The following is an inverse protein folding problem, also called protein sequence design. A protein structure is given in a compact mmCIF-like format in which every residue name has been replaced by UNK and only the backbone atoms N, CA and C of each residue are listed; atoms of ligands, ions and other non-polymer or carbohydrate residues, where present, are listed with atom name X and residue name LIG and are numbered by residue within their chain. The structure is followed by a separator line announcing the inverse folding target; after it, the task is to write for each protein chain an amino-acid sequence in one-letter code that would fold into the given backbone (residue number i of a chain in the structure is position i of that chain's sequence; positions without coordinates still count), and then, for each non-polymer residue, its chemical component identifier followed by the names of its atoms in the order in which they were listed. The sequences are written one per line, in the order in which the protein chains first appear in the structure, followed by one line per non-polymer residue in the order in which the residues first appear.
data_IF_119113553667
#
_entry.id   IF_119113553667
#
_cell.length_a   1.000
_cell.length_b   1.000
_cell.length_c   1.000
_cell.angle_alpha   90.00
_cell.angle_beta   90.00
_cell.angle_gamma   90.00
#
_symmetry.space_group_name_H-M   'P 1'
#
loop_
_entity.id
_entity.type
_entity.pdbx_description
1 polymer ?
#
# COMPACT_ATOMS: atom_id res chain seq x y z
N UNK A 1 -51.74 24.93 17.48
CA UNK A 1 -50.22 26.01 18.00
C UNK A 1 -49.37 24.88 17.23
N UNK A 2 -48.37 25.82 16.21
CA UNK A 2 -47.55 25.33 15.62
C UNK A 2 -46.22 24.20 15.95
N UNK A 3 -46.19 23.10 15.33
CA UNK A 3 -44.88 22.40 15.44
C UNK A 3 -43.59 22.75 14.53
N UNK A 4 -42.91 23.21 15.28
CA UNK A 4 -41.45 23.48 14.82
C UNK A 4 -40.82 22.48 15.22
N UNK A 5 -40.40 21.52 14.33
CA UNK A 5 -39.57 20.66 14.33
C UNK A 5 -38.07 21.30 13.61
N UNK A 6 -37.06 21.90 14.23
CA UNK A 6 -35.99 22.14 13.32
C UNK A 6 -35.30 21.08 13.20
N UNK A 7 -35.36 20.12 12.46
CA UNK A 7 -33.89 19.13 11.98
C UNK A 7 -33.39 20.23 11.14
N UNK A 8 -31.96 20.80 11.62
CA UNK A 8 -31.07 21.03 10.45
C UNK A 8 -30.11 19.80 10.07
N UNK A 9 -30.57 19.43 9.03
CA UNK A 9 -29.72 18.11 8.58
C UNK A 9 -28.04 18.72 8.28
N UNK A 10 -27.31 17.98 8.95
CA UNK A 10 -26.32 18.38 8.52
C UNK A 10 -25.12 16.92 7.46
N UNK A 11 -26.00 17.52 6.07
CA UNK A 11 -25.28 16.84 5.13
C UNK A 11 -23.85 16.23 5.02
N UNK A 12 -23.58 15.70 5.72
CA UNK A 12 -21.55 15.90 5.48
C UNK A 12 -21.22 15.07 4.58
N UNK A 13 -21.36 15.28 3.77
CA UNK A 13 -21.29 15.08 1.89
C UNK A 13 -19.63 14.17 2.16
N UNK A 14 -19.68 12.88 2.53
CA UNK A 14 -18.54 11.69 2.22
C UNK A 14 -18.54 11.71 0.94
N UNK A 15 -17.14 12.37 0.09
CA UNK A 15 -16.70 11.63 -1.05
C UNK A 15 -16.05 10.63 -0.98
N UNK A 16 -16.78 9.85 -1.69
CA UNK A 16 -15.97 8.48 -2.10
C UNK A 16 -14.69 8.17 -2.09
N UNK A 17 -13.85 7.54 -1.16
CA UNK A 17 -12.35 7.41 -1.36
C UNK A 17 -12.37 6.67 -2.44
N UNK A 18 -11.66 7.06 -3.06
CA UNK A 18 -11.22 6.22 -4.38
C UNK A 18 -9.86 5.22 -3.64
N UNK A 19 -10.16 3.97 -4.26
CA UNK A 19 -8.71 3.12 -3.69
C UNK A 19 -7.81 3.06 -4.69
N UNK A 20 -6.66 3.04 -4.00
CA UNK A 20 -5.54 3.14 -5.11
C UNK A 20 -4.95 1.57 -5.13
N UNK A 21 -4.79 0.73 -5.84
CA UNK A 21 -4.16 -0.65 -6.07
C UNK A 21 -2.67 -0.22 -5.88
N UNK A 22 -2.02 -0.92 -4.91
CA UNK A 22 -0.61 -0.88 -4.58
C UNK A 22 -0.06 -2.17 -5.19
N UNK A 23 0.49 -2.72 -6.37
CA UNK A 23 0.75 -3.95 -7.41
C UNK A 23 2.58 -4.16 -6.59
N UNK A 24 2.79 -5.13 -5.79
CA UNK A 24 4.18 -5.36 -5.34
C UNK A 24 4.68 -6.28 -6.24
N UNK A 25 5.89 -5.69 -6.88
CA UNK A 25 6.64 -7.94 -7.24
C UNK A 25 6.54 -8.39 -5.88
N UNK A 26 6.96 -9.82 -6.67
CA UNK A 26 7.05 -11.39 -5.69
C UNK A 26 8.18 -11.41 -5.00
N UNK A 27 9.44 -10.51 -5.18
CA UNK A 27 10.62 -10.35 -4.62
C UNK A 27 10.11 -9.35 -3.69
N UNK A 28 9.58 -8.37 -3.14
CA UNK A 28 9.27 -7.44 -2.42
C UNK A 28 8.43 -8.18 -1.23
N UNK A 29 9.10 -8.24 0.06
CA UNK A 29 9.05 -7.99 1.31
C UNK A 29 8.46 -6.91 2.19
N UNK A 30 7.65 -6.60 2.06
CA UNK A 30 6.22 -5.22 2.81
C UNK A 30 6.64 -5.04 4.34
N UNK A 31 6.96 -4.32 4.90
CA UNK A 31 6.98 -4.25 6.60
C UNK A 31 6.50 -3.69 6.64
N UNK A 32 6.13 -2.27 6.52
CA UNK A 32 5.54 -1.09 6.85
C UNK A 32 4.74 -0.71 5.85
N UNK A 33 3.20 -0.12 5.78
CA UNK A 33 2.42 1.10 5.47
C UNK A 33 2.26 1.95 6.23
N UNK A 34 2.35 3.43 6.31
CA UNK A 34 2.30 4.58 6.96
C UNK A 34 2.45 4.20 8.73
N UNK A 35 3.14 3.58 8.96
CA UNK A 35 3.99 3.18 10.25
C UNK A 35 3.31 2.02 11.31
N UNK A 36 2.62 1.13 10.01
CA UNK A 36 1.66 -0.29 10.81
C UNK A 36 2.08 -1.02 10.27
N UNK A 37 2.73 -1.87 10.98
CA UNK A 37 3.77 -3.10 10.81
C UNK A 37 2.66 -3.67 9.83
N UNK A 38 3.41 -4.29 8.44
CA UNK A 38 2.77 -5.58 8.13
C UNK A 38 3.17 -6.94 8.25
N UNK A 39 2.15 -7.50 8.74
CA UNK A 39 2.69 -9.23 8.70
C UNK A 39 2.95 -10.05 8.08
N UNK A 40 3.82 -10.80 8.00
CA UNK A 40 4.81 -11.15 7.05
C UNK A 40 4.27 -12.08 6.11
N UNK A 41 2.76 -12.03 5.55
CA UNK A 41 1.92 -13.06 5.36
C UNK A 41 0.93 -11.99 4.45
N UNK A 42 0.84 -11.09 4.70
CA UNK A 42 -0.41 -10.55 3.83
C UNK A 42 -0.55 -10.70 2.28
N UNK A 43 0.55 -10.30 1.76
CA UNK A 43 0.90 -10.19 0.44
C UNK A 43 1.84 -11.86 -0.36
N UNK A 44 2.46 -12.76 0.84
CA UNK A 44 2.94 -13.95 0.18
C UNK A 44 1.32 -14.79 -0.67
N UNK A 45 1.45 -14.24 -1.26
CA UNK A 45 0.20 -14.89 -2.17
C UNK A 45 -1.45 -13.68 -2.77
N UNK A 46 -0.64 -12.58 -2.54
CA UNK A 46 -1.49 -11.20 -3.13
C UNK A 46 -0.95 -10.12 -3.85
N UNK A 47 -0.60 -10.27 -5.32
CA UNK A 47 -0.34 -9.62 -5.80
C UNK A 47 -0.77 -8.15 -5.60
N UNK A 48 -1.08 -7.26 -5.06
CA UNK A 48 -1.53 -6.33 -4.36
C UNK A 48 -2.17 -5.84 -3.51
N UNK A 49 -2.34 -4.63 -2.84
CA UNK A 49 -2.70 -3.81 -1.72
C UNK A 49 -3.68 -2.92 -2.06
N UNK A 50 -4.93 -2.68 -1.21
CA UNK A 50 -5.88 -1.52 -2.05
C UNK A 50 -5.41 -0.19 -0.49
N UNK A 51 -4.79 0.57 -1.39
CA UNK A 51 -4.59 1.87 -0.04
C UNK A 51 -5.59 2.98 -0.52
N UNK A 52 -5.66 3.54 0.60
CA UNK A 52 -6.67 4.97 0.85
C UNK A 52 -6.15 5.93 -0.35
N UNK A 53 -6.99 6.79 -0.65
CA UNK A 53 -6.57 8.11 -1.23
C UNK A 53 -5.49 9.33 -0.82
N UNK A 54 -3.89 9.62 -0.40
CA UNK A 54 -3.97 9.94 0.10
C UNK A 54 -1.90 10.24 0.25
N UNK A 55 -0.83 10.76 0.90
CA UNK A 55 -0.04 10.48 0.99
C UNK A 55 0.86 9.09 1.57
N UNK A 56 1.04 8.31 1.06
CA UNK A 56 1.70 6.58 1.81
C UNK A 56 3.37 6.54 2.10
N UNK A 57 3.62 6.39 2.68
CA UNK A 57 4.96 5.86 2.93
C UNK A 57 4.94 4.33 2.99
N UNK A 58 5.88 3.57 2.20
CA UNK A 58 6.30 1.91 2.43
C UNK A 58 7.86 1.71 3.21
N UNK A 59 7.62 0.69 3.99
CA UNK A 59 9.31 0.34 4.54
C UNK A 59 9.14 -1.43 3.72
N UNK A 60 10.14 -1.58 3.00
CA UNK A 60 10.32 -2.70 2.41
C UNK A 60 11.78 -3.44 1.91
N UNK A 61 11.49 -4.79 1.65
CA UNK A 61 12.83 -5.26 1.53
C UNK A 61 12.73 -5.99 0.02
N UNK A 62 13.96 -6.49 -0.75
CA UNK A 62 13.95 -6.92 -2.23
C UNK A 62 14.15 -8.11 -0.91
N UNK A 63 13.96 -9.71 -1.33
CA UNK A 63 14.44 -10.81 -1.10
C UNK A 63 14.48 -11.34 -2.48
N UNK A 64 15.34 -11.74 -3.69
CA UNK A 64 15.49 -12.67 -4.78
C UNK A 64 16.66 -13.85 -4.56
N UNK A 65 16.38 -14.64 -5.27
CA UNK A 65 17.13 -16.02 -5.48
C UNK A 65 18.14 -15.41 -6.49
N UNK A 66 19.00 -15.38 -6.24
CA UNK A 66 20.70 -14.82 -7.35
C UNK A 66 21.40 -16.26 -7.55
N UNK A 67 21.43 -16.09 -9.23
CA UNK A 67 22.21 -17.14 -9.45
C UNK A 67 23.81 -16.62 -9.25
N UNK A 68 24.93 -17.31 -8.83
CA UNK A 68 26.63 -16.91 -8.59
C UNK A 68 27.05 -18.19 -9.11
N UNK A 69 27.45 -18.34 -10.70
CA UNK A 69 27.80 -19.41 -10.84
C UNK A 69 26.94 -20.69 -10.97
N UNK A 70 27.60 -21.66 -10.46
CA UNK A 70 26.99 -22.85 -10.18
C UNK A 70 25.93 -23.01 -8.87
N UNK A 71 26.18 -22.12 -7.89
CA UNK A 71 25.29 -21.60 -6.71
C UNK A 71 24.18 -20.90 -6.81
N UNK A 72 23.21 -21.36 -6.63
CA UNK A 72 21.61 -20.31 -6.11
C UNK A 72 22.08 -19.97 -4.83
N UNK A 73 22.21 -18.41 -4.47
CA UNK A 73 22.34 -17.90 -3.16
C UNK A 73 20.59 -17.37 -3.02
N UNK A 74 20.37 -16.90 -1.51
CA UNK A 74 19.15 -15.76 -1.62
C UNK A 74 19.97 -14.00 -1.05
N UNK A 75 19.43 -13.65 -1.80
CA UNK A 75 20.05 -11.99 -1.75
C UNK A 75 18.70 -11.10 -1.05
N UNK A 76 19.30 -10.56 0.17
CA UNK A 76 18.12 -9.60 0.86
C UNK A 76 18.50 -8.40 0.71
N UNK A 77 18.47 -7.59 0.07
CA UNK A 77 18.25 -6.07 0.09
C UNK A 77 18.42 -5.25 1.66
N UNK A 78 18.93 -4.10 2.22
CA UNK A 78 18.39 -3.25 3.61
C UNK A 78 16.84 -2.88 2.91
N UNK A 79 16.67 -2.20 4.45
CA UNK A 79 15.21 -1.62 4.25
C UNK A 79 15.41 -0.83 3.58
N UNK A 80 14.19 -0.27 2.49
CA UNK A 80 14.17 0.64 1.53
C UNK A 80 12.97 1.45 1.47
N UNK A 81 13.07 2.68 1.85
CA UNK A 81 11.75 3.89 2.24
C UNK A 81 11.41 3.92 0.49
N UNK A 82 9.86 4.02 0.26
CA UNK A 82 9.54 4.92 -0.66
C UNK A 82 8.17 5.48 0.00
N UNK A 83 8.21 6.95 -0.92
CA UNK A 83 7.12 7.98 -0.19
C UNK A 83 6.27 8.08 -1.93
N UNK A 84 4.62 8.41 -1.69
CA UNK A 84 4.18 8.41 -3.05
C UNK A 84 2.34 8.85 -2.37
N UNK A 85 2.32 9.74 -3.44
CA UNK A 85 0.63 10.19 -3.25
C UNK A 85 0.02 9.52 -4.44
N UNK A 86 -1.53 9.35 -3.73
CA UNK A 86 -2.56 8.25 -4.47
C UNK A 86 -3.76 9.34 -4.63
N UNK A 87 -3.55 10.54 -4.26
CA UNK A 87 -5.09 11.77 -4.36
C UNK A 87 -5.69 11.26 -5.96
N UNK A 88 -4.93 11.44 -6.65
CA UNK A 88 -5.58 10.89 -8.16
C UNK A 88 -5.23 9.40 -8.75
N UNK A 89 -4.51 8.99 -8.47
CA UNK A 89 -3.55 7.70 -8.99
C UNK A 89 -4.64 6.26 -8.27
N UNK A 90 -5.22 6.09 -9.15
CA UNK A 90 -5.69 4.43 -9.34
C UNK A 90 -4.72 3.47 -9.21
N UNK A 91 -3.65 3.31 -9.71
CA UNK A 91 -2.49 2.30 -9.20
C UNK A 91 -1.09 2.71 -9.13
N UNK A 92 0.01 2.13 -8.32
CA UNK A 92 1.39 2.36 -8.23
C UNK A 92 1.49 1.16 -8.03
N UNK A 93 3.00 0.92 -9.20
CA UNK A 93 3.22 -0.18 -9.67
C UNK A 93 5.19 -0.16 -8.88
N UNK A 94 5.62 -1.29 -7.72
CA UNK A 94 7.17 -1.11 -7.69
C UNK A 94 7.60 -2.35 -8.42
N UNK A 95 8.39 -1.83 -9.23
CA UNK A 95 9.13 -3.16 -10.20
C UNK A 95 10.91 -3.13 -10.03
N UNK A 96 11.06 -4.18 -10.12
CA UNK A 96 12.38 -4.72 -9.48
C UNK A 96 13.12 -4.41 -11.26
N UNK A 97 14.22 -4.29 -11.45
CA UNK A 97 14.95 -4.14 -12.82
C UNK A 97 15.40 -5.94 -13.46
#
# INVERSE_FOLDING_TARGET
MKFGLVVAALLSISMPAAATTLKLSPDIDLLVVDGKKMTGSLLKGADSLELDGGQHQLLFKVTKAVRSGQHTQAYTSLPLVASFNTQKISQVAIELP
#
